data_IF_617038196694
#
_entry.id   IF_617038196694
#
_cell.length_a   1.000
_cell.length_b   1.000
_cell.length_c   1.000
_cell.angle_alpha   90.00
_cell.angle_beta   90.00
_cell.angle_gamma   90.00
#
_symmetry.space_group_name_H-M   'P 1'
#
loop_
_entity.id
_entity.type
_entity.pdbx_description
1 polymer ?
2 non-polymer ?
3 water ?
#
# COMPACT_ATOMS: atom_id res chain seq x y z
N UNK A 1 -2.20 -43.36 17.66
CA UNK A 1 -3.02 -42.79 18.73
C UNK A 1 -3.45 -41.35 18.44
N UNK A 2 -2.93 -40.76 17.36
CA UNK A 2 -3.37 -39.44 16.96
C UNK A 2 -3.03 -39.23 15.49
N UNK A 3 -3.98 -38.66 14.75
CA UNK A 3 -3.76 -38.21 13.38
C UNK A 3 -4.38 -36.83 13.24
N UNK A 4 -3.73 -35.95 12.48
CA UNK A 4 -4.19 -34.58 12.40
C UNK A 4 -3.92 -34.00 11.01
N UNK A 5 -4.88 -33.25 10.49
CA UNK A 5 -4.68 -32.42 9.32
C UNK A 5 -4.92 -30.97 9.68
N UNK A 6 -4.05 -30.08 9.21
CA UNK A 6 -4.20 -28.64 9.39
C UNK A 6 -4.77 -28.07 8.11
N UNK A 7 -5.88 -27.34 8.22
CA UNK A 7 -6.47 -26.63 7.10
C UNK A 7 -6.29 -25.14 7.33
N UNK A 8 -5.89 -24.42 6.29
CA UNK A 8 -5.77 -22.97 6.40
C UNK A 8 -7.14 -22.35 6.66
N UNK A 9 -7.18 -21.36 7.55
CA UNK A 9 -8.43 -20.85 8.06
C UNK A 9 -9.27 -20.06 7.05
N UNK A 10 -8.73 -19.76 5.88
CA UNK A 10 -9.39 -18.86 4.95
C UNK A 10 -10.27 -19.57 3.93
N UNK A 11 -10.41 -20.89 4.01
CA UNK A 11 -11.20 -21.65 3.05
C UNK A 11 -12.31 -22.46 3.73
N UNK A 12 -12.46 -22.33 5.04
CA UNK A 12 -13.46 -23.09 5.77
C UNK A 12 -13.80 -22.29 7.02
N UNK A 13 -15.09 -22.20 7.32
CA UNK A 13 -15.60 -21.65 8.56
C UNK A 13 -16.27 -22.77 9.36
N UNK A 14 -16.54 -22.57 10.66
CA UNK A 14 -17.22 -23.63 11.41
C UNK A 14 -18.65 -23.85 10.94
N UNK A 15 -19.29 -22.84 10.39
CA UNK A 15 -20.61 -23.04 9.80
C UNK A 15 -20.51 -23.92 8.56
N UNK A 16 -19.59 -23.59 7.64
CA UNK A 16 -19.41 -24.42 6.45
C UNK A 16 -19.06 -25.85 6.81
N UNK A 17 -18.19 -26.04 7.81
CA UNK A 17 -17.85 -27.40 8.21
C UNK A 17 -19.09 -28.14 8.69
N UNK A 18 -19.90 -27.50 9.55
CA UNK A 18 -21.09 -28.16 10.07
C UNK A 18 -22.03 -28.58 8.95
N UNK A 20 -21.38 -29.26 5.86
CA UNK A 20 -20.81 -30.25 4.95
C UNK A 20 -20.52 -31.59 5.61
N UNK A 21 -20.26 -31.61 6.92
CA UNK A 21 -19.93 -32.85 7.58
C UNK A 21 -21.14 -33.78 7.62
N UNK A 22 -20.89 -35.06 7.42
CA UNK A 22 -21.96 -36.06 7.37
C UNK A 22 -21.99 -36.96 8.59
N UNK A 23 -21.15 -36.70 9.60
CA UNK A 23 -21.10 -37.55 10.77
C UNK A 23 -22.31 -37.42 11.67
N UNK A 24 -22.42 -38.40 12.58
CA UNK A 24 -23.52 -38.45 13.54
C UNK A 24 -23.30 -37.51 14.71
N UNK A 25 -24.40 -37.05 15.30
CA UNK A 25 -24.42 -36.29 16.58
C UNK A 25 -23.44 -35.12 16.58
N UNK A 26 -23.60 -34.24 15.59
CA UNK A 26 -22.73 -33.08 15.43
C UNK A 26 -23.05 -31.99 16.45
N UNK A 27 -22.01 -31.48 17.12
CA UNK A 27 -22.16 -30.39 18.07
C UNK A 27 -21.16 -29.29 17.72
N UNK A 28 -21.54 -28.05 18.03
CA UNK A 28 -20.64 -26.89 17.89
C UNK A 28 -20.58 -26.20 19.24
N UNK A 29 -19.37 -25.88 19.67
CA UNK A 29 -19.12 -25.07 20.86
C UNK A 29 -18.08 -24.02 20.47
N UNK A 30 -18.39 -22.75 20.73
CA UNK A 30 -17.56 -21.66 20.25
C UNK A 30 -17.34 -20.64 21.36
N UNK A 31 -16.25 -19.88 21.22
CA UNK A 31 -15.93 -18.76 22.09
C UNK A 31 -15.63 -17.56 21.21
N UNK A 32 -16.50 -16.54 21.25
CA UNK A 32 -16.34 -15.37 20.38
C UNK A 32 -16.44 -14.09 21.22
N UNK A 33 -15.37 -13.69 21.92
CA UNK A 33 -15.35 -12.37 22.54
C UNK A 33 -15.36 -11.24 21.51
N UNK A 39 -10.09 -6.87 12.06
CA UNK A 39 -10.62 -7.04 10.71
C UNK A 39 -11.79 -6.09 10.48
N UNK A 40 -11.65 -5.21 9.47
CA UNK A 40 -12.65 -4.21 9.17
C UNK A 40 -13.31 -4.48 7.82
N UNK A 41 -12.61 -4.25 6.71
CA UNK A 41 -13.21 -4.39 5.38
C UNK A 41 -12.26 -5.11 4.44
N UNK A 42 -12.85 -5.84 3.48
CA UNK A 42 -12.12 -6.39 2.35
C UNK A 42 -12.87 -6.04 1.08
N UNK A 43 -12.15 -5.52 0.11
CA UNK A 43 -12.70 -5.17 -1.18
C UNK A 43 -12.14 -6.13 -2.21
N UNK A 44 -13.04 -6.70 -3.01
CA UNK A 44 -12.68 -7.51 -4.15
C UNK A 44 -13.36 -6.88 -5.35
N UNK A 45 -12.61 -6.65 -6.42
CA UNK A 45 -13.16 -5.99 -7.60
C UNK A 45 -12.73 -6.73 -8.87
N UNK A 46 -13.60 -6.68 -9.89
CA UNK A 46 -13.43 -7.49 -11.09
C UNK A 46 -14.15 -6.83 -12.25
N UNK A 47 -13.79 -7.26 -13.46
CA UNK A 47 -14.38 -6.77 -14.70
C UNK A 47 -14.39 -5.24 -14.79
N UNK A 48 -13.23 -4.59 -14.74
CA UNK A 48 -13.20 -3.12 -14.74
C UNK A 48 -13.72 -2.56 -16.05
N UNK A 49 -14.35 -1.39 -15.96
CA UNK A 49 -14.83 -0.69 -17.16
C UNK A 49 -13.67 -0.02 -17.90
N UNK A 50 -12.70 0.51 -17.17
CA UNK A 50 -11.57 1.25 -17.72
C UNK A 50 -10.27 0.79 -17.09
N UNK A 51 -9.22 0.90 -17.88
CA UNK A 51 -7.83 0.88 -17.42
C UNK A 51 -7.24 2.26 -17.68
N UNK A 52 -6.67 2.86 -16.64
CA UNK A 52 -6.04 4.17 -16.78
C UNK A 52 -4.58 4.01 -16.36
N UNK A 53 -3.67 4.39 -17.25
CA UNK A 53 -2.27 4.06 -17.08
C UNK A 53 -1.43 5.22 -17.61
N UNK A 54 -0.32 5.49 -16.91
CA UNK A 54 0.67 6.48 -17.33
C UNK A 54 2.02 5.76 -17.44
N UNK A 55 2.56 5.71 -18.66
CA UNK A 55 3.88 5.12 -18.82
C UNK A 55 4.59 5.82 -19.97
N UNK A 56 5.91 5.94 -19.83
CA UNK A 56 6.77 6.54 -20.86
C UNK A 56 6.27 7.94 -21.23
N UNK A 57 5.78 8.66 -20.23
CA UNK A 57 5.32 10.02 -20.43
C UNK A 57 3.99 10.19 -21.14
N UNK A 58 3.21 9.12 -21.30
CA UNK A 58 1.98 9.14 -22.08
C UNK A 58 0.83 8.59 -21.24
N UNK A 59 -0.34 9.22 -21.35
CA UNK A 59 -1.53 8.82 -20.60
C UNK A 59 -2.46 8.02 -21.50
N UNK A 60 -2.88 6.85 -21.02
CA UNK A 60 -3.74 5.95 -21.78
C UNK A 60 -5.03 5.66 -21.02
N UNK A 61 -6.14 5.57 -21.76
CA UNK A 61 -7.40 5.05 -21.25
C UNK A 61 -7.86 3.96 -22.22
N UNK A 62 -7.94 2.73 -21.73
CA UNK A 62 -8.23 1.56 -22.56
C UNK A 62 -7.43 1.60 -23.86
N UNK A 63 -6.14 1.94 -23.77
CA UNK A 63 -5.28 1.95 -24.93
C UNK A 63 -5.28 3.22 -25.73
N UNK A 64 -6.20 4.15 -25.49
CA UNK A 64 -6.26 5.39 -26.25
C UNK A 64 -5.47 6.49 -25.55
N UNK A 65 -4.71 7.24 -26.34
CA UNK A 65 -3.90 8.34 -25.81
C UNK A 65 -4.80 9.48 -25.37
N UNK A 66 -4.57 9.99 -24.17
CA UNK A 66 -5.32 11.13 -23.65
C UNK A 66 -4.31 12.26 -23.39
N UNK A 67 -4.62 13.45 -23.93
CA UNK A 67 -3.71 14.60 -23.80
C UNK A 67 -4.09 15.43 -22.58
N UNK A 68 -3.87 14.84 -21.40
CA UNK A 68 -4.25 15.46 -20.13
C UNK A 68 -3.20 15.12 -19.08
N UNK A 69 -3.16 15.95 -18.03
CA UNK A 69 -2.40 15.57 -16.84
C UNK A 69 -2.98 14.29 -16.25
N UNK A 70 -2.14 13.33 -15.84
CA UNK A 70 -2.67 12.01 -15.42
C UNK A 70 -3.53 12.05 -14.17
N UNK A 71 -3.19 12.88 -13.18
CA UNK A 71 -3.99 12.87 -11.96
C UNK A 71 -5.28 13.66 -12.14
N UNK A 72 -5.23 14.79 -12.84
CA UNK A 72 -6.48 15.52 -13.13
C UNK A 72 -7.44 14.65 -13.94
N UNK A 73 -6.91 13.94 -14.93
CA UNK A 73 -7.79 13.09 -15.73
C UNK A 73 -8.36 11.94 -14.90
N UNK A 74 -7.51 11.29 -14.10
CA UNK A 74 -8.00 10.19 -13.28
C UNK A 74 -9.16 10.64 -12.39
N UNK A 75 -9.02 11.80 -11.74
CA UNK A 75 -10.08 12.26 -10.86
C UNK A 75 -11.34 12.57 -11.65
N UNK A 76 -11.20 13.27 -12.77
CA UNK A 76 -12.34 13.61 -13.60
C UNK A 76 -13.11 12.37 -14.04
N UNK A 77 -12.40 11.31 -14.44
CA UNK A 77 -13.08 10.09 -14.89
C UNK A 77 -13.73 9.36 -13.71
N UNK A 78 -13.08 9.39 -12.54
CA UNK A 78 -13.54 8.57 -11.42
C UNK A 78 -14.69 9.24 -10.67
N UNK A 79 -14.61 10.55 -10.45
CA UNK A 79 -15.49 11.24 -9.52
C UNK A 79 -16.89 11.39 -10.11
N UNK A 80 -17.90 11.00 -9.33
CA UNK A 80 -19.32 11.10 -9.73
C UNK A 80 -20.07 11.87 -8.66
N UNK A 81 -20.47 13.10 -8.99
CA UNK A 81 -21.00 14.05 -8.00
C UNK A 81 -22.26 13.52 -7.32
N UNK A 82 -23.18 12.94 -8.09
CA UNK A 82 -24.44 12.49 -7.53
C UNK A 82 -24.35 11.12 -6.86
N UNK A 83 -23.19 10.48 -6.88
CA UNK A 83 -23.04 9.14 -6.33
C UNK A 83 -22.72 9.19 -4.84
N UNK A 84 -23.46 8.40 -4.06
CA UNK A 84 -23.18 8.24 -2.64
C UNK A 84 -23.31 6.77 -2.26
N UNK A 85 -22.55 6.38 -1.23
CA UNK A 85 -22.63 5.04 -0.67
C UNK A 85 -21.99 5.03 0.71
N UNK A 86 -22.44 4.12 1.56
CA UNK A 86 -21.99 4.01 2.94
C UNK A 86 -20.96 2.90 3.15
N UNK A 87 -20.53 2.20 2.05
CA UNK A 87 -19.43 1.25 2.06
C UNK A 87 -18.12 1.98 1.83
N UNK A 88 -17.00 1.46 2.37
CA UNK A 88 -15.72 2.21 2.28
C UNK A 88 -15.32 2.59 0.85
N UNK A 89 -15.52 1.71 -0.12
CA UNK A 89 -15.06 1.94 -1.50
C UNK A 89 -16.18 2.46 -2.39
N UNK A 90 -17.28 1.71 -2.51
CA UNK A 90 -18.40 2.21 -3.30
C UNK A 90 -18.14 2.42 -4.79
N UNK A 91 -17.14 1.76 -5.35
CA UNK A 91 -16.87 2.00 -6.76
C UNK A 91 -15.81 3.05 -6.97
N UNK A 92 -15.10 2.93 -8.10
CA UNK A 92 -13.99 3.81 -8.39
C UNK A 92 -12.74 3.09 -8.86
N UNK A 93 -11.57 3.67 -8.61
CA UNK A 93 -10.30 3.17 -9.13
C UNK A 93 -9.50 2.47 -8.04
N UNK A 94 -8.84 1.38 -8.41
CA UNK A 94 -7.94 0.64 -7.53
C UNK A 94 -6.64 0.44 -8.28
N UNK A 95 -5.52 0.74 -7.63
CA UNK A 95 -4.23 0.73 -8.32
C UNK A 95 -3.16 1.42 -7.49
N UNK A 96 -2.15 1.93 -8.18
CA UNK A 96 -1.02 2.55 -7.51
C UNK A 96 -0.53 3.77 -8.28
N UNK A 97 0.24 4.59 -7.56
CA UNK A 97 0.97 5.73 -8.10
C UNK A 97 2.44 5.50 -7.76
N UNK A 98 3.27 5.38 -8.79
CA UNK A 98 4.67 5.12 -8.56
C UNK A 98 5.39 6.31 -7.94
N UNK A 99 6.48 6.01 -7.24
CA UNK A 99 7.31 7.06 -6.64
C UNK A 99 7.66 8.13 -7.66
N UNK A 100 7.95 7.72 -8.89
CA UNK A 100 8.47 8.63 -9.90
C UNK A 100 7.41 9.56 -10.48
N UNK A 102 6.06 11.85 -8.90
CA UNK A 102 6.36 13.17 -8.36
C UNK A 102 7.29 13.95 -9.28
N UNK A 103 8.02 13.26 -10.17
CA UNK A 103 8.87 13.97 -11.12
C UNK A 103 8.06 14.85 -12.08
N UNK A 104 6.76 14.59 -12.23
CA UNK A 104 5.91 15.46 -13.03
C UNK A 104 5.67 16.80 -12.35
N UNK A 105 5.89 16.89 -11.04
CA UNK A 105 5.54 18.09 -10.30
C UNK A 105 6.71 18.68 -9.53
N UNK A 106 7.83 17.96 -9.42
CA UNK A 106 9.08 18.48 -8.88
C UNK A 106 10.23 18.07 -9.77
N UNK A 107 11.28 18.91 -9.79
CA UNK A 107 12.49 18.61 -10.55
C UNK A 107 13.43 17.79 -9.67
N UNK A 108 13.40 16.47 -9.83
CA UNK A 108 14.22 15.59 -9.02
C UNK A 108 15.45 15.08 -9.78
N UNK A 109 15.66 15.53 -11.01
CA UNK A 109 16.82 15.12 -11.78
C UNK A 109 16.55 13.91 -12.65
N UNK A 110 17.61 13.42 -13.30
CA UNK A 110 17.46 12.33 -14.24
C UNK A 110 17.11 11.03 -13.50
N UNK A 111 16.09 10.35 -13.98
CA UNK A 111 15.63 9.12 -13.35
C UNK A 111 16.48 7.96 -13.84
N UNK A 112 17.01 7.12 -12.95
CA UNK A 112 17.90 6.02 -13.38
C UNK A 112 17.17 4.96 -14.20
N UNK A 113 17.96 4.02 -14.70
CA UNK A 113 17.45 2.93 -15.52
C UNK A 113 16.37 2.13 -14.77
N UNK A 114 15.32 1.77 -15.49
CA UNK A 114 14.24 0.95 -14.96
C UNK A 114 14.54 -0.52 -15.26
N UNK A 115 14.84 -1.30 -14.23
CA UNK A 115 15.09 -2.72 -14.40
C UNK A 115 13.84 -3.58 -14.19
N UNK A 116 12.70 -2.99 -13.84
CA UNK A 116 11.46 -3.72 -13.62
C UNK A 116 10.44 -3.44 -14.73
N UNK A 117 10.20 -2.17 -15.02
CA UNK A 117 9.33 -1.80 -16.13
C UNK A 117 7.86 -1.65 -15.80
N UNK A 118 7.51 -1.37 -14.55
CA UNK A 118 6.12 -1.05 -14.26
C UNK A 118 5.80 0.34 -14.79
N UNK A 119 4.54 0.60 -15.15
CA UNK A 119 4.14 1.97 -15.47
C UNK A 119 4.22 2.85 -14.24
N UNK A 120 4.29 4.16 -14.49
CA UNK A 120 4.36 5.09 -13.37
C UNK A 120 3.04 5.21 -12.63
N UNK A 122 -1.00 3.07 -12.63
CA UNK A 122 -1.87 2.05 -13.22
C UNK A 122 -3.08 1.87 -12.31
N UNK A 123 -4.26 2.19 -12.83
CA UNK A 123 -5.51 1.98 -12.11
C UNK A 123 -6.48 1.20 -12.98
N UNK A 124 -7.25 0.33 -12.36
CA UNK A 124 -8.46 -0.20 -12.96
C UNK A 124 -9.68 0.48 -12.34
N UNK A 125 -10.71 0.69 -13.16
CA UNK A 125 -11.91 1.44 -12.74
C UNK A 125 -13.09 0.48 -12.72
N UNK A 126 -13.71 0.32 -11.55
CA UNK A 126 -14.67 -0.75 -11.31
C UNK A 126 -16.04 -0.24 -10.90
N UNK A 127 -17.08 -0.87 -11.46
CA UNK A 127 -18.45 -0.79 -10.96
C UNK A 127 -18.98 -2.16 -10.57
N UNK A 128 -18.13 -3.18 -10.56
CA UNK A 128 -18.50 -4.53 -10.13
C UNK A 128 -17.51 -4.95 -9.05
N UNK A 129 -18.01 -5.20 -7.85
CA UNK A 129 -17.12 -5.43 -6.73
C UNK A 129 -17.92 -6.00 -5.56
N UNK A 131 -17.82 -6.02 -1.11
CA UNK A 131 -17.25 -5.46 0.11
C UNK A 131 -17.60 -6.41 1.25
N UNK A 132 -16.57 -6.95 1.90
CA UNK A 132 -16.75 -7.75 3.11
C UNK A 132 -16.78 -6.81 4.30
N UNK A 133 -17.93 -6.66 4.93
CA UNK A 133 -18.05 -5.90 6.17
C UNK A 133 -17.86 -6.89 7.31
N UNK A 134 -16.61 -7.08 7.71
CA UNK A 134 -16.29 -8.13 8.68
C UNK A 134 -16.91 -7.87 10.03
N UNK A 135 -17.03 -6.60 10.43
CA UNK A 135 -17.61 -6.32 11.75
C UNK A 135 -19.06 -6.80 11.80
N UNK A 136 -19.84 -6.54 10.75
CA UNK A 136 -21.22 -6.98 10.66
C UNK A 136 -21.37 -8.39 10.10
N UNK A 137 -20.28 -8.99 9.60
CA UNK A 137 -20.32 -10.32 8.99
C UNK A 137 -21.31 -10.36 7.84
N UNK A 138 -21.32 -9.30 7.04
CA UNK A 138 -22.18 -9.19 5.87
C UNK A 138 -21.31 -8.94 4.65
N UNK A 139 -21.70 -9.54 3.53
CA UNK A 139 -20.97 -9.41 2.29
C UNK A 139 -21.88 -8.71 1.29
N UNK A 140 -21.43 -7.57 0.76
CA UNK A 140 -22.19 -6.78 -0.18
C UNK A 140 -21.65 -7.05 -1.58
N UNK A 141 -22.45 -7.70 -2.42
CA UNK A 141 -22.08 -7.97 -3.81
C UNK A 141 -22.78 -6.94 -4.67
N UNK A 142 -21.99 -6.10 -5.35
CA UNK A 142 -22.49 -4.87 -5.97
C UNK A 142 -22.26 -4.91 -7.47
N UNK A 143 -23.29 -4.56 -8.24
CA UNK A 143 -23.15 -4.23 -9.65
C UNK A 143 -23.77 -2.85 -9.84
N UNK A 144 -22.99 -1.89 -10.33
CA UNK A 144 -23.41 -0.50 -10.40
C UNK A 144 -23.25 0.02 -11.83
N UNK A 145 -23.90 1.15 -12.14
CA UNK A 145 -23.86 1.71 -13.49
C UNK A 145 -23.15 3.06 -13.54
N UNK A 146 -22.25 3.33 -12.58
CA UNK A 146 -21.52 4.59 -12.50
C UNK A 146 -20.87 4.99 -13.82
N UNK A 147 -20.15 4.07 -14.45
CA UNK A 147 -19.27 4.40 -15.55
C UNK A 147 -19.79 3.93 -16.90
N UNK A 148 -20.84 3.10 -16.93
CA UNK A 148 -21.35 2.51 -18.15
C UNK A 148 -22.76 2.95 -18.52
N UNK A 149 -23.55 3.44 -17.56
CA UNK A 149 -25.00 3.66 -17.74
C UNK A 149 -25.73 2.37 -18.11
N UNK A 150 -25.24 1.23 -17.64
CA UNK A 150 -25.92 -0.05 -17.81
C UNK A 150 -27.36 0.02 -17.35
N UNK A 151 -28.23 -0.72 -18.02
CA UNK A 151 -29.60 -0.85 -17.55
C UNK A 151 -29.65 -1.68 -16.27
N UNK A 152 -30.75 -1.52 -15.53
CA UNK A 152 -31.00 -2.34 -14.35
C UNK A 152 -31.07 -3.82 -14.70
N UNK A 153 -31.55 -4.14 -15.91
CA UNK A 153 -31.55 -5.53 -16.37
C UNK A 153 -30.13 -6.08 -16.47
N UNK A 154 -29.20 -5.26 -16.97
CA UNK A 154 -27.81 -5.71 -17.10
C UNK A 154 -27.16 -5.89 -15.73
N UNK A 155 -27.48 -5.01 -14.76
CA UNK A 155 -26.92 -5.20 -13.43
C UNK A 155 -27.38 -6.52 -12.83
N UNK A 156 -28.67 -6.84 -12.99
CA UNK A 156 -29.20 -8.05 -12.40
C UNK A 156 -28.59 -9.29 -13.03
N UNK A 157 -28.35 -9.27 -14.35
CA UNK A 157 -27.70 -10.42 -14.99
C UNK A 157 -26.27 -10.59 -14.50
N UNK A 158 -25.52 -9.48 -14.42
CA UNK A 158 -24.14 -9.57 -13.94
C UNK A 158 -24.11 -10.11 -12.52
N UNK A 159 -25.03 -9.64 -11.68
CA UNK A 159 -25.06 -10.07 -10.29
C UNK A 159 -25.38 -11.56 -10.20
N UNK A 160 -26.35 -12.03 -10.99
CA UNK A 160 -26.70 -13.45 -10.96
C UNK A 160 -25.52 -14.31 -11.38
N UNK A 161 -24.73 -13.84 -12.34
CA UNK A 161 -23.57 -14.60 -12.79
C UNK A 161 -22.51 -14.69 -11.70
N UNK A 162 -22.24 -13.57 -11.02
CA UNK A 162 -21.28 -13.58 -9.90
C UNK A 162 -21.73 -14.58 -8.84
N UNK A 163 -23.01 -14.56 -8.49
CA UNK A 163 -23.52 -15.45 -7.45
C UNK A 163 -23.40 -16.91 -7.87
N UNK A 164 -23.66 -17.20 -9.14
CA UNK A 164 -23.53 -18.58 -9.60
C UNK A 164 -22.08 -19.04 -9.54
N UNK A 165 -21.14 -18.14 -9.86
CA UNK A 165 -19.72 -18.49 -9.74
C UNK A 165 -19.34 -18.77 -8.29
N UNK A 166 -19.88 -17.98 -7.35
CA UNK A 166 -19.55 -18.15 -5.94
C UNK A 166 -20.03 -19.47 -5.37
N UNK A 167 -21.05 -20.09 -5.95
CA UNK A 167 -21.54 -21.37 -5.43
C UNK A 167 -20.61 -22.52 -5.76
N UNK A 168 -19.72 -22.36 -6.74
CA UNK A 168 -18.96 -23.45 -7.32
C UNK A 168 -17.56 -23.43 -6.72
N UNK A 169 -17.12 -24.49 -6.03
CA UNK A 169 -15.80 -24.45 -5.40
C UNK A 169 -14.70 -24.49 -6.44
N UNK A 170 -13.67 -23.70 -6.22
CA UNK A 170 -12.43 -23.88 -6.96
C UNK A 170 -11.86 -25.26 -6.65
N UNK A 171 -11.26 -25.95 -7.63
CA UNK A 171 -10.87 -27.36 -7.41
C UNK A 171 -9.73 -27.53 -6.41
N UNK A 172 -8.98 -26.49 -6.12
CA UNK A 172 -7.81 -26.57 -5.26
C UNK A 172 -8.00 -25.89 -3.90
N UNK A 173 -9.26 -25.75 -3.44
CA UNK A 173 -9.51 -24.99 -2.21
C UNK A 173 -8.82 -25.61 -0.99
N UNK A 174 -8.67 -26.93 -0.96
CA UNK A 174 -8.11 -27.58 0.23
C UNK A 174 -6.70 -28.12 0.01
N UNK A 175 -6.04 -27.76 -1.08
CA UNK A 175 -4.65 -28.11 -1.24
C UNK A 175 -3.80 -27.24 -0.32
N UNK A 176 -2.68 -27.80 0.12
CA UNK A 176 -1.79 -27.04 1.00
C UNK A 176 -1.16 -25.88 0.23
N UNK A 177 -0.71 -24.88 0.98
CA UNK A 177 -0.13 -23.69 0.37
C UNK A 177 1.16 -24.03 -0.36
N UNK A 178 1.27 -23.55 -1.59
CA UNK A 178 2.46 -23.75 -2.42
C UNK A 178 3.43 -22.60 -2.15
N UNK A 179 4.07 -22.65 -0.98
CA UNK A 179 5.00 -21.61 -0.57
C UNK A 179 6.46 -22.00 -0.71
N UNK A 180 6.88 -22.34 -1.91
CA UNK A 180 8.29 -22.56 -2.15
C UNK A 180 9.07 -21.29 -1.81
N UNK A 181 10.15 -21.37 -1.04
CA UNK A 181 10.88 -20.16 -0.67
C UNK A 181 11.84 -19.71 -1.77
N UNK A 182 11.97 -18.39 -1.88
CA UNK A 182 12.74 -17.77 -2.95
C UNK A 182 14.18 -17.51 -2.52
N UNK A 183 15.09 -17.60 -3.49
CA UNK A 183 16.50 -17.27 -3.27
C UNK A 183 16.73 -15.86 -3.80
N UNK A 184 16.66 -14.87 -2.92
CA UNK A 184 16.77 -13.47 -3.31
C UNK A 184 18.23 -13.09 -3.49
N UNK A 185 18.54 -12.39 -4.59
CA UNK A 185 19.88 -11.93 -4.84
C UNK A 185 19.92 -10.39 -4.83
N UNK A 186 20.97 -9.80 -4.28
CA UNK A 186 21.03 -8.33 -4.22
C UNK A 186 21.24 -7.73 -5.60
N UNK A 187 20.76 -6.50 -5.78
CA UNK A 187 20.98 -5.82 -7.04
C UNK A 187 22.21 -4.94 -7.04
N UNK A 188 22.79 -4.65 -5.87
CA UNK A 188 24.06 -3.97 -5.80
C UNK A 188 24.95 -4.70 -4.79
N UNK A 189 26.26 -4.49 -4.93
CA UNK A 189 27.21 -5.06 -4.00
C UNK A 189 27.02 -4.46 -2.61
N UNK A 190 27.18 -5.26 -1.55
CA UNK A 190 27.13 -4.70 -0.19
C UNK A 190 28.06 -3.52 0.04
N UNK A 191 29.25 -3.53 -0.57
CA UNK A 191 30.21 -2.45 -0.39
C UNK A 191 29.81 -1.21 -1.17
N UNK A 192 29.12 -1.38 -2.30
CA UNK A 192 28.65 -0.23 -3.06
C UNK A 192 27.53 0.50 -2.31
N UNK A 193 26.62 -0.24 -1.68
CA UNK A 193 25.59 0.40 -0.85
C UNK A 193 26.24 1.14 0.31
N UNK A 194 27.26 0.54 0.94
CA UNK A 194 27.92 1.21 2.04
C UNK A 194 28.64 2.46 1.58
N UNK A 195 29.14 2.47 0.34
CA UNK A 195 29.68 3.70 -0.21
C UNK A 195 28.63 4.77 -0.46
N UNK A 197 25.77 5.09 1.31
CA UNK A 197 25.50 5.58 2.65
C UNK A 197 26.56 6.60 3.06
N UNK A 198 27.84 6.27 2.80
CA UNK A 198 28.93 7.17 3.16
C UNK A 198 28.81 8.51 2.44
N UNK A 199 28.52 8.47 1.14
CA UNK A 199 28.37 9.69 0.36
C UNK A 199 27.23 10.55 0.90
N UNK A 200 26.07 9.93 1.17
CA UNK A 200 24.96 10.65 1.74
C UNK A 200 25.28 11.18 3.13
N UNK A 201 25.94 10.36 3.95
CA UNK A 201 26.34 10.80 5.29
C UNK A 201 27.20 12.05 5.21
N UNK A 202 28.18 12.06 4.31
CA UNK A 202 29.07 13.21 4.20
C UNK A 202 28.31 14.45 3.75
N UNK A 203 27.36 14.30 2.83
CA UNK A 203 26.55 15.45 2.42
C UNK A 203 25.80 16.04 3.60
N UNK A 204 25.21 15.17 4.43
CA UNK A 204 24.50 15.62 5.61
C UNK A 204 25.44 16.37 6.56
N UNK A 205 26.67 15.88 6.73
CA UNK A 205 27.63 16.57 7.58
C UNK A 205 27.98 17.95 7.01
N UNK A 206 28.07 18.07 5.69
CA UNK A 206 28.40 19.31 5.01
C UNK A 206 27.19 20.26 4.90
N UNK A 207 26.08 19.95 5.56
CA UNK A 207 24.92 20.82 5.57
C UNK A 207 23.98 20.65 4.39
N UNK A 208 24.17 19.64 3.54
CA UNK A 208 23.37 19.54 2.33
C UNK A 208 21.91 19.22 2.64
N UNK A 210 19.25 16.97 6.00
CA UNK A 210 19.20 16.37 7.33
C UNK A 210 19.02 14.86 7.30
N UNK A 211 18.32 14.31 6.31
CA UNK A 211 18.04 12.88 6.30
C UNK A 211 17.76 12.46 4.87
N UNK A 212 18.18 11.24 4.53
CA UNK A 212 18.10 10.74 3.16
C UNK A 212 17.86 9.24 3.22
N UNK A 213 16.73 8.79 2.68
CA UNK A 213 16.39 7.38 2.72
C UNK A 213 16.97 6.72 1.48
N UNK A 214 17.98 5.87 1.67
CA UNK A 214 18.56 5.07 0.60
C UNK A 214 18.07 3.63 0.71
N UNK A 215 17.80 3.01 -0.44
CA UNK A 215 17.18 1.70 -0.48
C UNK A 215 18.01 0.71 -1.29
N UNK A 216 17.78 -0.57 -1.00
CA UNK A 216 18.34 -1.69 -1.77
C UNK A 216 17.20 -2.52 -2.33
N UNK A 217 17.40 -3.04 -3.53
CA UNK A 217 16.46 -3.95 -4.15
C UNK A 217 17.03 -5.36 -4.14
N UNK A 218 16.14 -6.34 -4.08
CA UNK A 218 16.49 -7.76 -4.15
C UNK A 218 15.49 -8.44 -5.05
N UNK A 219 15.92 -9.51 -5.72
CA UNK A 219 14.97 -10.23 -6.56
C UNK A 219 15.34 -11.70 -6.67
N UNK A 220 14.33 -12.51 -6.99
CA UNK A 220 14.49 -13.95 -7.16
C UNK A 220 13.62 -14.44 -8.29
N UNK A 221 14.06 -15.53 -8.93
CA UNK A 221 13.22 -16.26 -9.87
C UNK A 221 11.98 -16.78 -9.15
N UNK A 222 10.80 -16.47 -9.70
CA UNK A 222 9.56 -16.84 -9.01
C UNK A 222 9.45 -18.35 -8.95
N UNK A 223 9.14 -18.87 -7.78
CA UNK A 223 8.79 -20.26 -7.59
C UNK A 223 7.58 -20.32 -6.67
N UNK A 224 6.76 -21.33 -6.87
CA UNK A 224 5.54 -21.42 -6.10
C UNK A 224 4.44 -20.53 -6.65
N UNK A 225 3.41 -20.36 -5.81
CA UNK A 225 2.18 -19.70 -6.18
C UNK A 225 2.11 -18.31 -5.55
N UNK A 226 1.96 -17.24 -6.34
CA UNK A 226 1.91 -15.89 -5.73
C UNK A 226 0.69 -15.67 -4.84
N UNK A 227 -0.48 -16.16 -5.25
CA UNK A 227 -1.68 -16.00 -4.45
C UNK A 227 -1.54 -16.71 -3.10
N UNK A 228 -0.93 -17.90 -3.08
CA UNK A 228 -0.73 -18.56 -1.80
C UNK A 228 0.20 -17.78 -0.90
N UNK A 229 1.17 -17.07 -1.48
CA UNK A 229 1.98 -16.15 -0.69
C UNK A 229 1.10 -15.07 -0.06
N UNK A 230 0.17 -14.51 -0.84
CA UNK A 230 -0.76 -13.53 -0.27
C UNK A 230 -1.59 -14.15 0.86
N UNK A 231 -2.10 -15.37 0.66
CA UNK A 231 -2.89 -16.02 1.70
C UNK A 231 -2.09 -16.17 2.98
N UNK A 232 -0.80 -16.47 2.86
CA UNK A 232 0.02 -16.60 4.06
C UNK A 232 0.37 -15.23 4.62
N UNK A 233 0.57 -14.25 3.74
CA UNK A 233 0.94 -12.91 4.18
C UNK A 233 -0.13 -12.28 5.05
N UNK A 234 -1.41 -12.43 4.67
CA UNK A 234 -2.47 -11.78 5.42
C UNK A 234 -2.68 -12.41 6.79
N UNK A 235 -2.16 -13.62 7.01
CA UNK A 235 -2.17 -14.19 8.35
C UNK A 235 -0.95 -13.76 9.16
N UNK A 236 0.21 -13.63 8.54
CA UNK A 236 1.43 -13.31 9.27
C UNK A 236 1.72 -11.81 9.35
N UNK A 237 1.06 -10.97 8.55
CA UNK A 237 1.26 -9.52 8.57
C UNK A 237 -0.07 -8.79 8.47
N UNK A 238 -0.92 -8.92 9.47
CA UNK A 238 -2.20 -8.19 9.44
C UNK A 238 -2.03 -6.68 9.60
N UNK A 239 -1.90 -5.98 8.47
CA UNK A 239 -1.74 -4.53 8.45
C UNK A 239 -3.05 -3.86 8.06
N UNK A 240 -3.11 -2.54 8.30
CA UNK A 240 -4.23 -1.74 7.81
C UNK A 240 -4.37 -1.82 6.29
N UNK A 241 -3.32 -2.28 5.60
CA UNK A 241 -3.32 -2.38 4.14
C UNK A 241 -2.77 -3.73 3.72
N UNK A 242 -3.63 -4.58 3.19
CA UNK A 242 -3.24 -5.78 2.49
C UNK A 242 -3.80 -5.71 1.08
N UNK A 243 -3.03 -6.18 0.10
CA UNK A 243 -3.47 -6.02 -1.28
C UNK A 243 -2.78 -7.04 -2.18
N UNK A 244 -3.56 -7.62 -3.07
CA UNK A 244 -3.09 -8.46 -4.16
C UNK A 244 -3.69 -7.87 -5.43
N UNK A 245 -2.87 -7.21 -6.25
CA UNK A 245 -3.31 -6.60 -7.51
C UNK A 245 -2.79 -7.42 -8.67
N UNK A 246 -3.69 -7.92 -9.51
CA UNK A 246 -3.29 -8.67 -10.70
C UNK A 246 -3.47 -7.77 -11.92
N UNK A 247 -2.36 -7.26 -12.44
CA UNK A 247 -2.40 -6.44 -13.65
C UNK A 247 -2.20 -7.27 -14.91
N UNK A 248 -2.17 -8.60 -14.80
CA UNK A 248 -2.00 -9.42 -15.97
C UNK A 248 -0.57 -9.86 -16.19
N UNK A 249 0.26 -8.97 -16.72
CA UNK A 249 1.66 -9.32 -16.92
C UNK A 249 2.53 -8.97 -15.70
N UNK A 250 1.95 -8.38 -14.66
CA UNK A 250 2.65 -8.23 -13.40
C UNK A 250 1.64 -8.18 -12.27
N UNK A 251 2.10 -8.51 -11.07
CA UNK A 251 1.27 -8.46 -9.87
C UNK A 251 1.98 -7.66 -8.79
N UNK A 252 1.19 -7.06 -7.93
CA UNK A 252 1.68 -6.31 -6.78
C UNK A 252 1.06 -6.91 -5.53
N UNK A 253 1.91 -7.32 -4.59
CA UNK A 253 1.46 -8.01 -3.38
C UNK A 253 2.13 -7.33 -2.19
N UNK A 254 1.33 -6.86 -1.24
CA UNK A 254 1.94 -6.11 -0.16
C UNK A 254 1.12 -6.08 1.11
N UNK A 255 1.81 -5.64 2.17
CA UNK A 255 1.25 -5.54 3.51
C UNK A 255 1.79 -4.28 4.18
N UNK A 256 1.58 -3.14 3.54
CA UNK A 256 2.08 -1.88 4.08
C UNK A 256 1.37 -1.53 5.38
N UNK A 257 2.09 -1.26 6.46
CA UNK A 257 1.46 -0.79 7.70
C UNK A 257 1.32 0.72 7.81
N UNK A 258 1.75 1.49 6.81
CA UNK A 258 1.84 2.94 6.92
C UNK A 258 0.97 3.59 5.86
N UNK A 259 -0.07 4.29 6.30
CA UNK A 259 -0.88 5.09 5.41
C UNK A 259 -0.08 6.27 4.88
N UNK A 260 -0.23 6.58 3.59
CA UNK A 260 0.33 7.83 3.08
C UNK A 260 -0.62 8.99 3.36
N UNK A 261 -1.89 8.86 2.95
CA UNK A 261 -2.86 9.93 3.09
C UNK A 261 -4.23 9.34 2.79
N UNK A 262 -5.26 9.87 3.45
CA UNK A 262 -6.62 9.51 3.13
C UNK A 262 -7.46 10.78 3.07
N UNK A 263 -8.52 10.72 2.29
CA UNK A 263 -9.50 11.78 2.20
C UNK A 263 -10.86 11.16 2.41
N UNK A 264 -11.63 11.71 3.36
CA UNK A 264 -12.92 11.14 3.74
C UNK A 264 -13.86 12.29 4.08
N UNK A 265 -14.92 12.44 3.28
CA UNK A 265 -15.90 13.51 3.44
C UNK A 265 -15.24 14.87 3.62
N UNK A 266 -14.32 15.19 2.73
CA UNK A 266 -13.65 16.48 2.76
C UNK A 266 -12.58 16.64 3.81
N UNK A 267 -12.34 15.63 4.64
CA UNK A 267 -11.30 15.66 5.65
C UNK A 267 -10.07 14.91 5.13
N UNK A 268 -8.91 15.56 5.19
CA UNK A 268 -7.62 14.95 4.86
C UNK A 268 -6.96 14.48 6.15
N UNK A 269 -6.47 13.24 6.15
CA UNK A 269 -5.86 12.66 7.34
C UNK A 269 -4.50 12.06 6.98
N UNK A 270 -3.50 12.31 7.83
CA UNK A 270 -2.25 11.56 7.80
C UNK A 270 -2.04 10.90 9.16
N UNK A 271 -1.20 9.87 9.16
CA UNK A 271 -0.97 9.05 10.35
C UNK A 271 0.53 8.84 10.48
N UNK A 272 1.26 9.86 10.93
CA UNK A 272 2.72 9.72 11.08
C UNK A 272 3.10 8.53 11.92
N UNK A 273 3.92 7.66 11.35
CA UNK A 273 4.46 6.49 12.04
C UNK A 273 5.98 6.59 11.97
N UNK A 274 6.61 6.75 13.12
CA UNK A 274 8.06 6.86 13.26
C UNK A 274 8.45 6.97 14.72
N UNK A 284 5.07 -7.10 31.72
CA UNK A 284 5.49 -5.71 31.79
C UNK A 284 6.58 -5.42 30.75
N UNK A 285 7.15 -6.48 30.18
CA UNK A 285 8.08 -6.33 29.06
C UNK A 285 7.44 -5.52 27.94
N UNK A 286 6.11 -5.54 27.85
CA UNK A 286 5.35 -4.59 27.07
C UNK A 286 5.73 -3.16 27.42
N UNK A 287 5.32 -2.72 28.61
CA UNK A 287 5.50 -1.34 29.04
C UNK A 287 6.96 -0.93 29.20
N UNK A 288 7.88 -1.90 29.25
CA UNK A 288 9.29 -1.58 29.48
C UNK A 288 9.86 -0.76 28.32
N UNK A 289 10.02 -1.41 27.16
CA UNK A 289 10.49 -0.71 25.97
C UNK A 289 9.53 0.38 25.52
N UNK A 290 8.36 0.51 26.15
CA UNK A 290 7.41 1.57 25.82
C UNK A 290 7.87 2.91 26.39
N UNK A 291 8.12 2.97 27.70
CA UNK A 291 8.59 4.21 28.30
C UNK A 291 10.01 4.54 27.83
N UNK A 292 10.79 3.53 27.48
CA UNK A 292 12.09 3.78 26.86
C UNK A 292 11.91 4.49 25.52
N UNK A 293 10.91 4.06 24.74
CA UNK A 293 10.66 4.70 23.45
C UNK A 293 10.19 6.15 23.63
N UNK A 294 9.41 6.41 24.67
CA UNK A 294 8.99 7.79 24.93
C UNK A 294 10.15 8.67 25.40
N UNK A 295 11.24 8.07 25.88
CA UNK A 295 12.50 8.79 25.98
C UNK A 295 13.20 8.65 24.63
N UNK A 296 14.54 8.63 24.61
CA UNK A 296 15.27 8.61 23.34
C UNK A 296 14.91 9.85 22.53
N UNK A 297 15.52 10.98 22.86
CA UNK A 297 15.22 12.24 22.18
C UNK A 297 15.48 12.17 20.69
N UNK A 298 16.16 11.14 20.19
CA UNK A 298 16.34 10.97 18.76
C UNK A 298 15.10 10.38 18.09
N UNK A 299 14.45 9.42 18.75
CA UNK A 299 13.27 8.77 18.18
C UNK A 299 12.04 9.67 18.26
N UNK A 300 11.86 10.37 19.39
CA UNK A 300 10.76 11.32 19.47
C UNK A 300 10.95 12.47 18.49
N UNK A 301 12.18 12.99 18.37
CA UNK A 301 12.46 14.03 17.38
C UNK A 301 12.12 13.55 15.98
N UNK A 302 12.49 12.31 15.65
CA UNK A 302 12.10 11.71 14.38
C UNK A 302 10.58 11.80 14.19
N UNK A 303 9.82 11.34 15.19
CA UNK A 303 8.37 11.33 15.06
C UNK A 303 7.82 12.74 14.94
N UNK A 304 8.24 13.63 15.84
CA UNK A 304 7.77 15.01 15.80
C UNK A 304 8.01 15.63 14.42
N UNK A 306 8.01 14.12 11.60
CA UNK A 306 7.00 13.60 10.68
C UNK A 306 5.63 14.21 10.96
N UNK A 307 5.32 14.46 12.23
CA UNK A 307 4.06 15.13 12.55
C UNK A 307 4.04 16.53 11.93
N UNK A 308 5.14 17.26 12.09
CA UNK A 308 5.20 18.61 11.53
C UNK A 308 5.17 18.59 10.00
N UNK A 309 5.73 17.57 9.37
CA UNK A 309 5.59 17.45 7.93
C UNK A 309 4.14 17.27 7.54
N UNK A 310 3.39 16.48 8.32
CA UNK A 310 1.98 16.28 8.03
C UNK A 310 1.15 17.52 8.27
N UNK A 311 1.45 18.26 9.35
CA UNK A 311 0.78 19.53 9.60
C UNK A 311 0.97 20.50 8.43
N UNK A 312 2.19 20.59 7.90
CA UNK A 312 2.43 21.52 6.79
C UNK A 312 1.80 21.02 5.49
N UNK A 313 1.95 19.73 5.17
CA UNK A 313 1.32 19.19 3.96
C UNK A 313 -0.17 19.45 3.95
N UNK A 314 -0.86 19.07 5.04
CA UNK A 314 -2.29 19.29 5.15
C UNK A 314 -2.61 20.79 5.17
N UNK A 315 -1.78 21.58 5.85
CA UNK A 315 -2.04 23.00 5.96
C UNK A 315 -2.01 23.72 4.62
N UNK A 316 -1.18 23.24 3.69
CA UNK A 316 -1.09 23.86 2.37
C UNK A 316 -2.36 23.67 1.54
N UNK A 317 -3.19 22.67 1.85
CA UNK A 317 -4.36 22.37 1.03
C UNK A 317 -5.66 22.48 1.82
N UNK A 318 -5.62 23.10 3.00
CA UNK A 318 -6.79 23.11 3.87
C UNK A 318 -7.07 24.52 4.36
N UNK A 319 -8.21 24.68 5.04
CA UNK A 319 -8.40 25.84 5.89
C UNK A 319 -7.36 25.80 7.00
N UNK A 320 -6.51 26.83 7.06
CA UNK A 320 -5.31 26.75 7.91
C UNK A 320 -5.63 26.57 9.38
N UNK A 321 -6.76 27.09 9.85
CA UNK A 321 -7.10 26.92 11.26
C UNK A 321 -7.95 25.69 11.51
N UNK A 322 -8.07 24.80 10.53
CA UNK A 322 -8.74 23.52 10.73
C UNK A 322 -7.77 22.38 10.98
N UNK A 323 -6.47 22.61 10.81
CA UNK A 323 -5.47 21.56 11.05
C UNK A 323 -5.42 21.23 12.53
N UNK A 324 -5.59 19.95 12.86
CA UNK A 324 -5.63 19.49 14.25
C UNK A 324 -4.79 18.23 14.39
N UNK A 325 -3.95 18.21 15.42
CA UNK A 325 -3.26 16.99 15.84
C UNK A 325 -4.15 16.37 16.90
N UNK A 326 -4.89 15.33 16.52
CA UNK A 326 -5.97 14.81 17.35
C UNK A 326 -5.52 13.66 18.22
N UNK A 327 -4.37 13.07 17.91
CA UNK A 327 -3.80 12.00 18.70
C UNK A 327 -2.30 12.18 18.53
N UNK A 328 -1.58 12.37 19.63
CA UNK A 328 -0.21 12.85 19.53
C UNK A 328 0.74 11.92 20.25
N UNK A 330 1.23 8.99 20.78
CA UNK A 330 0.87 7.79 21.51
C UNK A 330 1.61 6.60 20.91
N UNK A 331 1.73 5.55 21.70
CA UNK A 331 2.63 4.45 21.40
C UNK A 331 1.83 3.26 20.89
N UNK A 332 2.28 2.69 19.77
CA UNK A 332 1.62 1.55 19.13
C UNK A 332 2.65 0.45 18.89
N UNK A 333 2.37 -0.76 19.35
CA UNK A 333 3.32 -1.87 19.36
C UNK A 333 2.89 -2.92 18.36
N UNK A 334 3.66 -3.06 17.28
CA UNK A 334 3.44 -4.09 16.28
C UNK A 334 4.17 -5.37 16.69
N UNK A 335 4.40 -6.29 15.75
CA UNK A 335 4.91 -7.62 16.07
C UNK A 335 6.27 -7.91 15.46
N UNK A 336 7.05 -6.87 15.14
CA UNK A 336 8.44 -7.04 14.73
C UNK A 336 9.22 -5.78 15.08
N UNK A 337 8.51 -4.69 15.33
CA UNK A 337 9.12 -3.40 15.61
C UNK A 337 8.08 -2.52 16.29
N UNK A 339 6.71 1.65 17.30
CA UNK A 339 6.66 2.99 16.70
C UNK A 339 5.82 3.94 17.53
N UNK A 340 6.11 5.23 17.38
CA UNK A 340 5.28 6.30 17.92
C UNK A 340 4.29 6.77 16.86
N UNK A 341 3.03 6.95 17.27
CA UNK A 341 1.95 7.20 16.32
C UNK A 341 1.20 8.48 16.63
N UNK A 342 0.74 9.15 15.56
CA UNK A 342 -0.03 10.38 15.66
C UNK A 342 -1.04 10.46 14.53
N UNK A 343 -2.02 11.34 14.70
CA UNK A 343 -3.05 11.59 13.69
C UNK A 343 -3.13 13.09 13.44
N UNK A 344 -3.05 13.49 12.17
CA UNK A 344 -3.20 14.87 11.75
C UNK A 344 -4.36 14.95 10.76
N UNK A 345 -5.23 15.94 10.94
CA UNK A 345 -6.41 16.10 10.12
C UNK A 345 -6.60 17.56 9.75
N UNK A 346 -7.20 17.79 8.58
CA UNK A 346 -7.61 19.12 8.19
C UNK A 346 -8.78 19.08 7.22
N UNK A 347 -9.42 20.24 7.06
CA UNK A 347 -10.56 20.37 6.16
C UNK A 347 -10.09 20.85 4.79
N UNK A 348 -10.16 19.96 3.80
CA UNK A 348 -9.73 20.27 2.44
C UNK A 348 -10.43 21.53 1.90
N UNK A 349 -9.67 22.39 1.24
CA UNK A 349 -10.24 23.61 0.69
C UNK A 349 -11.26 23.27 -0.40
N UNK A 350 -12.32 24.08 -0.54
CA UNK A 350 -13.45 23.68 -1.39
C UNK A 350 -13.11 23.52 -2.87
N UNK A 351 -12.09 24.19 -3.38
CA UNK A 351 -11.74 24.03 -4.78
C UNK A 351 -10.77 22.87 -5.04
N UNK A 352 -10.30 22.18 -4.01
CA UNK A 352 -9.31 21.12 -4.17
C UNK A 352 -9.96 19.75 -4.02
N UNK A 353 -9.21 18.71 -4.39
CA UNK A 353 -9.71 17.34 -4.41
C UNK A 353 -8.68 16.41 -3.77
N UNK A 354 -9.00 15.11 -3.76
CA UNK A 354 -8.06 14.12 -3.26
C UNK A 354 -6.75 14.13 -4.03
N UNK A 356 -5.05 16.72 -4.97
CA UNK A 356 -4.21 17.69 -4.27
C UNK A 356 -3.66 17.10 -2.98
N UNK A 357 -4.46 16.27 -2.30
CA UNK A 357 -3.95 15.58 -1.11
C UNK A 357 -2.83 14.63 -1.49
N UNK A 358 -2.97 13.94 -2.63
CA UNK A 358 -1.94 13.02 -3.08
C UNK A 358 -0.67 13.79 -3.45
N UNK A 359 -0.81 14.86 -4.23
CA UNK A 359 0.36 15.62 -4.63
C UNK A 359 1.02 16.31 -3.43
N UNK A 360 0.25 16.62 -2.39
CA UNK A 360 0.83 17.29 -1.23
C UNK A 360 1.67 16.36 -0.37
N UNK A 361 1.46 15.04 -0.47
CA UNK A 361 2.12 14.09 0.43
C UNK A 361 3.08 13.13 -0.26
N UNK A 362 2.99 12.95 -1.58
CA UNK A 362 3.78 11.93 -2.26
C UNK A 362 5.17 12.48 -2.59
N UNK A 363 6.25 11.78 -2.22
CA UNK A 363 6.23 10.55 -1.44
C UNK A 363 6.43 10.84 0.03
N UNK A 364 6.09 9.87 0.88
CA UNK A 364 6.19 10.06 2.32
C UNK A 364 7.60 10.44 2.76
N UNK A 365 7.69 11.30 3.78
CA UNK A 365 8.98 11.67 4.32
C UNK A 365 9.82 10.48 4.74
N UNK A 366 9.19 9.41 5.24
CA UNK A 366 9.92 8.23 5.71
C UNK A 366 10.55 7.41 4.57
N UNK A 367 10.23 7.70 3.31
CA UNK A 367 10.90 7.04 2.20
C UNK A 367 11.67 8.02 1.32
N UNK A 368 11.82 9.27 1.76
CA UNK A 368 12.52 10.25 0.94
C UNK A 368 13.58 10.96 1.79
N UNK A 369 13.18 11.94 2.57
CA UNK A 369 14.10 12.59 3.48
C UNK A 369 13.68 14.02 3.75
N UNK A 370 14.60 14.77 4.36
CA UNK A 370 14.38 16.14 4.76
C UNK A 370 15.64 16.96 4.52
N UNK A 371 15.57 18.07 3.76
CA UNK A 371 14.38 18.54 3.03
C UNK A 371 14.05 17.59 1.86
N UNK A 372 12.75 17.42 1.59
CA UNK A 372 12.31 16.32 0.71
C UNK A 372 12.87 16.47 -0.71
N UNK A 373 12.83 17.68 -1.28
CA UNK A 373 13.23 17.82 -2.68
C UNK A 373 14.73 17.58 -2.85
N UNK A 374 15.54 18.17 -1.97
CA UNK A 374 16.98 17.92 -2.01
C UNK A 374 17.28 16.44 -1.78
N UNK A 375 16.59 15.82 -0.83
CA UNK A 375 16.82 14.41 -0.57
C UNK A 375 16.45 13.55 -1.78
N UNK A 377 16.60 14.55 -4.97
CA UNK A 377 17.66 14.71 -5.97
C UNK A 377 18.88 13.87 -5.61
N UNK A 378 19.24 13.83 -4.32
CA UNK A 378 20.40 13.04 -3.90
C UNK A 378 20.14 11.54 -4.06
N UNK A 379 18.92 11.10 -3.78
CA UNK A 379 18.58 9.68 -3.94
C UNK A 379 18.85 9.22 -5.37
N UNK A 380 18.51 10.05 -6.34
CA UNK A 380 18.71 9.64 -7.73
C UNK A 380 20.10 9.99 -8.27
N UNK A 381 20.95 10.59 -7.44
CA UNK A 381 22.37 10.62 -7.75
C UNK A 381 23.09 9.40 -7.21
N UNK A 382 22.50 8.71 -6.25
CA UNK A 382 23.10 7.55 -5.59
C UNK A 382 22.47 6.23 -6.02
N UNK A 383 21.15 6.11 -5.98
CA UNK A 383 20.52 4.88 -6.41
C UNK A 383 20.66 4.71 -7.91
N UNK A 384 20.83 3.45 -8.34
CA UNK A 384 21.11 3.14 -9.73
C UNK A 384 19.92 2.54 -10.46
N UNK A 385 18.79 2.36 -9.78
CA UNK A 385 17.59 1.79 -10.38
C UNK A 385 16.41 2.70 -10.06
N UNK A 386 15.57 2.95 -11.07
CA UNK A 386 14.31 3.64 -10.84
C UNK A 386 13.50 2.92 -9.77
N UNK A 387 12.94 3.68 -8.83
CA UNK A 387 12.22 3.07 -7.72
C UNK A 387 10.94 2.40 -8.18
N UNK A 388 10.17 3.06 -9.05
CA UNK A 388 8.96 2.42 -9.56
C UNK A 388 7.88 2.38 -8.50
N UNK A 389 7.30 1.19 -8.30
CA UNK A 389 6.22 1.03 -7.32
C UNK A 389 6.72 1.36 -5.92
N UNK A 390 7.90 0.84 -5.55
CA UNK A 390 8.45 1.08 -4.23
C UNK A 390 8.47 2.56 -3.90
N UNK A 391 8.00 2.90 -2.69
CA UNK A 391 7.98 4.24 -2.12
C UNK A 391 6.96 5.15 -2.77
N UNK A 392 6.04 4.61 -3.56
CA UNK A 392 4.90 5.37 -4.06
C UNK A 392 3.70 5.19 -3.16
N UNK A 393 2.51 5.07 -3.77
CA UNK A 393 1.25 5.05 -3.05
C UNK A 393 0.33 4.01 -3.66
N UNK A 394 -0.33 3.21 -2.81
CA UNK A 394 -1.15 2.09 -3.24
C UNK A 394 -2.49 2.17 -2.51
N UNK A 395 -3.58 2.01 -3.25
CA UNK A 395 -4.88 1.96 -2.62
C UNK A 395 -6.01 2.23 -3.59
N UNK A 396 -7.00 3.05 -3.20
CA UNK A 396 -8.15 3.29 -4.07
C UNK A 396 -8.51 4.77 -4.08
N UNK A 397 -9.21 5.16 -5.16
CA UNK A 397 -9.91 6.45 -5.26
C UNK A 397 -11.38 6.15 -5.53
N UNK A 398 -12.22 6.47 -4.57
CA UNK A 398 -13.64 6.15 -4.69
C UNK A 398 -14.36 7.17 -5.57
N UNK A 399 -15.41 6.70 -6.23
CA UNK A 399 -16.26 7.57 -7.05
C UNK A 399 -16.85 8.71 -6.24
N UNK A 400 -16.99 8.55 -4.92
CA UNK A 400 -17.40 9.66 -4.06
C UNK A 400 -16.35 10.77 -3.99
N UNK A 401 -15.14 10.53 -4.48
CA UNK A 401 -14.04 11.43 -4.24
C UNK A 401 -13.26 11.15 -2.97
N UNK A 402 -13.72 10.23 -2.13
CA UNK A 402 -12.92 9.74 -1.02
C UNK A 402 -11.72 8.95 -1.55
N UNK A 404 -8.06 6.49 -0.12
CA UNK A 404 -7.24 5.91 0.93
C UNK A 404 -6.01 5.29 0.30
N UNK A 405 -4.84 5.82 0.62
CA UNK A 405 -3.59 5.43 -0.02
C UNK A 405 -2.56 4.99 1.02
N UNK A 406 -1.98 3.81 0.82
CA UNK A 406 -0.87 3.35 1.63
C UNK A 406 0.47 3.72 0.99
N UNK A 407 1.48 3.93 1.85
CA UNK A 407 2.86 4.04 1.37
C UNK A 407 3.31 2.68 0.84
N UNK A 408 3.89 2.66 -0.36
CA UNK A 408 4.28 1.40 -1.01
C UNK A 408 5.63 0.91 -0.46
N UNK A 409 5.61 0.54 0.81
CA UNK A 409 6.69 -0.22 1.42
C UNK A 409 6.15 -1.60 1.74
N UNK A 410 7.06 -2.51 2.10
CA UNK A 410 6.70 -3.89 2.38
C UNK A 410 5.84 -4.46 1.24
N UNK A 411 6.24 -4.15 0.03
CA UNK A 411 5.48 -4.48 -1.17
C UNK A 411 6.36 -5.26 -2.12
N UNK A 413 6.87 -6.94 -6.01
CA UNK A 413 6.48 -6.86 -7.42
C UNK A 413 6.84 -8.17 -8.09
N UNK A 414 5.86 -8.80 -8.75
CA UNK A 414 6.08 -10.00 -9.54
C UNK A 414 5.98 -9.62 -11.02
N UNK A 415 7.11 -9.70 -11.72
CA UNK A 415 7.17 -9.31 -13.12
C UNK A 415 8.44 -9.89 -13.71
N UNK A 416 8.40 -10.16 -15.02
CA UNK A 416 9.56 -10.69 -15.75
C UNK A 416 9.99 -12.04 -15.18
N UNK A 417 9.05 -12.79 -14.62
CA UNK A 417 9.29 -14.09 -13.98
C UNK A 417 10.21 -13.96 -12.76
N UNK A 418 10.27 -12.77 -12.17
CA UNK A 418 11.05 -12.53 -10.96
C UNK A 418 10.17 -11.90 -9.89
N UNK A 419 10.63 -11.95 -8.65
CA UNK A 419 9.96 -11.33 -7.52
C UNK A 419 10.88 -10.27 -6.94
N UNK A 420 10.42 -9.03 -6.88
CA UNK A 420 11.25 -7.91 -6.45
C UNK A 420 10.79 -7.39 -5.10
N UNK A 421 11.71 -7.25 -4.17
CA UNK A 421 11.44 -6.56 -2.91
C UNK A 421 12.49 -5.48 -2.72
N UNK A 422 12.15 -4.48 -1.90
CA UNK A 422 12.99 -3.30 -1.74
C UNK A 422 12.73 -2.68 -0.38
N UNK A 423 13.78 -2.17 0.25
CA UNK A 423 13.62 -1.50 1.54
C UNK A 423 14.71 -0.46 1.73
N UNK A 424 14.35 0.63 2.42
CA UNK A 424 15.22 1.77 2.59
C UNK A 424 15.62 1.98 4.05
N UNK A 425 16.59 2.86 4.23
CA UNK A 425 17.04 3.23 5.56
C UNK A 425 17.29 4.73 5.61
N UNK A 426 16.85 5.35 6.69
CA UNK A 426 17.07 6.77 6.87
C UNK A 426 18.50 7.04 7.28
N UNK A 427 19.27 7.64 6.38
CA UNK A 427 20.65 7.99 6.67
C UNK A 427 20.67 9.35 7.37
N UNK A 428 21.41 9.41 8.48
CA UNK A 428 21.58 10.65 9.23
C UNK A 428 23.07 10.88 9.45
N UNK A 429 23.41 11.90 10.24
CA UNK A 429 24.79 12.34 10.32
C UNK A 429 25.69 11.31 11.01
N UNK A 430 25.15 10.52 11.95
CA UNK A 430 25.93 9.51 12.65
C UNK A 430 25.56 8.09 12.23
N UNK A 431 25.17 7.89 10.96
CA UNK A 431 24.85 6.56 10.48
C UNK A 431 26.11 5.71 10.35
N UNK A 432 25.99 4.43 10.69
CA UNK A 432 27.03 3.45 10.47
C UNK A 432 26.64 2.63 9.25
N UNK A 433 27.48 2.63 8.22
CA UNK A 433 27.10 2.09 6.92
C UNK A 433 26.76 0.62 7.01
N UNK A 434 27.52 -0.14 7.81
CA UNK A 434 27.26 -1.58 7.95
C UNK A 434 25.92 -1.84 8.62
N UNK A 435 25.58 -1.06 9.65
CA UNK A 435 24.28 -1.21 10.30
C UNK A 435 23.15 -0.92 9.33
N UNK A 436 23.30 0.09 8.47
CA UNK A 436 22.23 0.45 7.55
C UNK A 436 22.10 -0.54 6.39
N UNK A 437 23.21 -1.14 5.97
CA UNK A 437 23.11 -2.25 5.03
C UNK A 437 22.32 -3.40 5.62
N UNK A 438 22.59 -3.73 6.89
CA UNK A 438 21.88 -4.81 7.56
C UNK A 438 20.41 -4.47 7.75
N UNK A 439 20.14 -3.28 8.29
CA UNK A 439 18.75 -2.85 8.48
C UNK A 439 17.96 -2.99 7.18
N UNK A 440 18.60 -2.71 6.05
CA UNK A 440 17.92 -2.71 4.78
C UNK A 440 17.60 -4.13 4.30
N UNK A 441 18.55 -5.06 4.44
CA UNK A 441 18.29 -6.40 3.94
C UNK A 441 17.32 -7.12 4.85
N UNK A 442 17.35 -6.85 6.15
CA UNK A 442 16.38 -7.46 7.06
C UNK A 442 14.97 -6.99 6.76
N UNK A 443 14.80 -5.68 6.61
CA UNK A 443 13.47 -5.14 6.31
C UNK A 443 12.95 -5.68 4.99
N UNK A 444 13.77 -5.59 3.92
CA UNK A 444 13.32 -6.02 2.60
C UNK A 444 12.89 -7.47 2.59
N UNK A 445 13.53 -8.32 3.39
CA UNK A 445 13.30 -9.76 3.35
C UNK A 445 12.38 -10.27 4.45
N UNK A 446 11.88 -9.39 5.32
CA UNK A 446 11.00 -9.89 6.38
C UNK A 446 9.65 -10.33 5.84
N UNK A 448 9.54 -12.14 3.12
CA UNK A 448 9.85 -13.40 2.45
C UNK A 448 9.43 -14.62 3.26
N UNK A 449 9.33 -14.50 4.57
CA UNK A 449 8.98 -15.62 5.45
C UNK A 449 7.78 -16.45 4.97
#
# INVERSE_FOLDING_TARGET
>A
SNAERIIHGDVLSPILAYXRLKGQHKVILESIPRDKETARFSILAYNPVFEIKFENGVLYQNGQVIDRDPLDFLYEVIHKSQHHSELPFGGGAIGFVGYDXISLYEEIGQIPEDTIGTPDXHFFVYESYXVFDHKKEKIHVIEDALYSERSQEALEKSLNQVLEELRIPAPNEFEDLDLSPLDFKPHIAPHKFEGXVETARDLIRNGDXFQCVLSQRFSAEVTGNPFDFYRNLRVTNPSNYLYFYDFGDYQIIGASPESLVSVKNGIVTTNPIAGTRPRGATDEEDKALATDLLSDEKETAEHRXLVDLGRNDIGRISETTSVQVTKYXEVELFRYVXHLTSVVKGRLLPELTAXDALKATLPAGTVSGAPKIRAXRRIYELETEKRGVYAGAIGYLSATGDXDLAIAIRTXILKNQRAYVQAGAGIVYDSIAQNEYQETINKAKSXTRI
#
